data_IF_028129049764
#
_entry.id   IF_028129049764
#
_cell.length_a   1.000
_cell.length_b   1.000
_cell.length_c   1.000
_cell.angle_alpha   90.00
_cell.angle_beta   90.00
_cell.angle_gamma   90.00
#
_symmetry.space_group_name_H-M   'P 1'
#
loop_
_entity.id
_entity.type
_entity.pdbx_description
1 polymer ?
#
# COMPACT_ATOMS: atom_id res chain seq x y z
N UNK A 1 17.80 -5.08 6.01
CA UNK A 1 16.33 -5.82 6.01
C UNK A 1 16.54 -7.10 7.51
N UNK A 2 15.55 -6.97 8.27
CA UNK A 2 15.90 -8.06 9.15
C UNK A 2 14.34 -8.97 9.39
N UNK A 3 14.32 -10.51 9.35
CA UNK A 3 13.31 -10.99 9.36
C UNK A 3 12.68 -10.69 10.46
N UNK A 4 10.89 -10.83 10.81
CA UNK A 4 10.13 -10.72 12.01
C UNK A 4 9.23 -11.92 12.12
N UNK A 5 9.15 -12.25 12.86
CA UNK A 5 7.61 -13.12 13.38
C UNK A 5 6.42 -12.23 14.16
N UNK A 6 5.74 -12.42 12.43
CA UNK A 6 4.71 -11.09 12.85
C UNK A 6 3.44 -12.41 12.82
N UNK A 7 2.95 -12.19 14.46
CA UNK A 7 1.96 -12.92 15.03
C UNK A 7 1.19 -11.89 15.42
N UNK A 8 -0.28 -11.76 15.34
CA UNK A 8 -1.18 -10.75 15.76
C UNK A 8 -1.75 -11.55 17.47
N UNK A 9 -1.64 -12.35 17.75
CA UNK A 9 -1.53 -12.76 19.06
C UNK A 9 -0.43 -12.69 19.98
N UNK A 10 1.02 -12.47 19.72
CA UNK A 10 1.46 -12.49 20.73
C UNK A 10 2.25 -10.61 20.44
N UNK A 11 1.74 -9.72 19.51
CA UNK A 11 2.18 -8.53 18.91
C UNK A 11 0.57 -7.76 19.76
N UNK A 12 1.08 -6.84 20.77
CA UNK A 12 0.37 -5.89 21.25
C UNK A 12 -0.61 -4.86 20.34
N UNK A 13 -0.04 -4.58 19.33
CA UNK A 13 -0.51 -3.34 18.25
C UNK A 13 -0.52 -4.24 16.56
N UNK A 14 -0.89 -5.30 16.59
CA UNK A 14 -0.24 -5.65 15.19
C UNK A 14 -0.74 -4.80 13.94
N UNK A 15 -1.83 -3.97 14.19
CA UNK A 15 -2.51 -3.19 13.21
C UNK A 15 -2.96 -4.18 11.79
N UNK A 16 -3.42 -5.21 12.13
CA UNK A 16 -3.14 -6.22 11.24
C UNK A 16 -4.13 -5.58 10.11
N UNK A 17 -5.31 -5.25 9.67
CA UNK A 17 -6.43 -4.57 8.94
C UNK A 17 -5.63 -3.66 7.97
N UNK A 18 -4.24 -3.28 8.27
CA UNK A 18 -3.55 -2.43 7.30
C UNK A 18 -2.33 -3.11 6.90
N UNK A 19 -1.67 -3.90 7.71
CA UNK A 19 -0.76 -4.90 7.67
C UNK A 19 -0.84 -6.33 6.61
N UNK A 20 -1.88 -6.73 6.59
CA UNK A 20 -2.27 -7.56 6.16
C UNK A 20 -2.04 -7.60 4.40
N UNK A 21 -2.45 -6.66 3.82
CA UNK A 21 -1.88 -5.77 2.54
C UNK A 21 -0.70 -5.70 2.39
N UNK A 22 0.41 -5.97 3.24
CA UNK A 22 1.65 -6.08 2.81
C UNK A 22 2.39 -7.44 3.03
N UNK A 23 1.60 -8.74 2.91
CA UNK A 23 1.79 -9.85 2.73
C UNK A 23 1.70 -10.37 1.20
N UNK A 24 1.48 -9.27 0.09
CA UNK A 24 1.11 -9.22 -1.35
C UNK A 24 2.26 -8.67 -1.54
N UNK A 25 2.65 -8.65 -3.04
CA UNK A 25 3.12 -7.06 -3.47
C UNK A 25 2.35 -6.41 -4.18
N UNK A 26 3.17 -5.76 -2.70
CA UNK A 26 2.74 -3.94 -2.83
C UNK A 26 3.85 -3.10 -2.19
N UNK A 27 3.16 -1.93 -2.55
CA UNK A 27 4.45 -1.13 -1.72
C UNK A 27 3.72 0.00 -0.89
N UNK A 28 4.17 0.81 0.05
CA UNK A 28 3.47 1.46 0.99
C UNK A 28 4.13 2.52 1.34
N UNK A 29 3.44 4.29 1.58
CA UNK A 29 3.90 5.29 2.22
C UNK A 29 4.49 4.43 3.60
N UNK A 30 4.98 5.45 4.48
CA UNK A 30 5.54 5.74 5.53
C UNK A 30 5.67 7.01 5.75
N UNK A 31 4.76 7.35 6.83
CA UNK A 31 4.55 9.35 7.35
C UNK A 31 4.67 9.19 8.75
N UNK A 32 5.19 10.47 9.19
CA UNK A 32 4.72 10.53 10.89
C UNK A 32 3.62 11.27 10.48
N UNK A 33 2.75 10.94 11.72
CA UNK A 33 1.51 11.62 12.02
C UNK A 33 1.77 12.71 12.50
N UNK A 34 2.40 13.17 13.68
CA UNK A 34 3.27 14.44 14.30
C UNK A 34 4.79 14.50 13.81
N UNK A 35 5.16 15.57 14.10
CA UNK A 35 6.71 16.02 13.64
C UNK A 35 6.90 16.71 15.03
N UNK A 36 7.86 16.34 15.94
CA UNK A 36 8.05 16.98 17.26
C UNK A 36 8.91 18.19 17.26
N UNK A 37 9.18 18.66 16.33
CA UNK A 37 10.84 19.46 16.52
C UNK A 37 10.85 20.39 15.26
N UNK A 38 10.82 19.59 14.32
CA UNK A 38 10.88 20.33 12.87
C UNK A 38 9.81 20.90 11.86
N UNK A 39 9.80 21.15 10.87
CA UNK A 39 9.22 21.13 9.44
C UNK A 39 8.88 19.58 9.31
N UNK A 40 8.11 19.45 8.44
CA UNK A 40 8.11 17.98 7.50
C UNK A 40 9.44 17.57 6.77
N UNK A 41 10.23 16.55 7.45
CA UNK A 41 11.56 16.24 6.77
C UNK A 41 11.54 14.70 6.18
N UNK A 42 10.64 14.30 6.16
CA UNK A 42 10.99 12.69 5.65
C UNK A 42 9.78 12.24 5.35
N UNK A 43 9.88 11.05 4.48
CA UNK A 43 8.50 10.39 3.76
C UNK A 43 9.98 9.01 3.17
N UNK A 44 8.80 7.70 3.42
CA UNK A 44 9.71 6.66 3.18
C UNK A 44 8.99 6.10 2.02
N UNK A 45 9.32 5.08 1.52
CA UNK A 45 8.43 3.70 0.67
C UNK A 45 9.42 2.46 1.37
N UNK A 46 8.22 1.48 1.43
CA UNK A 46 8.69 0.46 1.79
C UNK A 46 7.51 -1.23 1.04
N UNK A 47 8.35 -1.83 0.91
CA UNK A 47 7.33 -2.96 0.38
C UNK A 47 7.20 -3.87 1.39
N UNK A 48 8.03 -3.88 2.62
CA UNK A 48 7.81 -4.97 3.58
C UNK A 48 7.40 -4.02 4.83
N UNK A 49 6.59 -4.94 5.73
CA UNK A 49 6.11 -4.47 7.06
C UNK A 49 7.65 -3.48 7.83
N UNK A 50 6.75 -2.52 8.50
CA UNK A 50 7.49 -1.73 9.52
C UNK A 50 7.81 -1.22 10.44
N UNK A 51 8.17 -1.64 11.81
CA UNK A 51 8.69 -0.92 12.74
C UNK A 51 8.38 0.70 13.05
N UNK A 52 7.55 0.98 13.74
CA UNK A 52 7.03 1.96 14.33
C UNK A 52 8.21 3.09 14.33
N UNK A 53 9.53 3.14 14.87
CA UNK A 53 10.61 4.30 14.12
C UNK A 53 11.44 3.97 13.42
N UNK A 54 10.85 3.39 12.06
CA UNK A 54 11.35 2.55 11.16
C UNK A 54 12.04 4.53 10.22
N UNK A 55 11.55 5.71 10.41
CA UNK A 55 11.19 6.99 9.69
C UNK A 55 12.25 7.73 10.48
N UNK A 56 11.86 8.02 11.66
CA UNK A 56 11.82 8.96 13.10
C UNK A 56 12.53 8.19 14.10
N UNK A 57 13.46 8.22 14.93
CA UNK A 57 14.25 8.03 16.23
C UNK A 57 13.90 9.42 17.17
N UNK A 58 12.90 10.54 16.49
CA UNK A 58 12.60 11.47 17.74
C UNK A 58 11.38 11.07 18.59
N UNK A 59 11.04 11.04 19.21
CA UNK A 59 9.95 11.08 20.72
C UNK A 59 8.78 11.59 20.18
N UNK A 60 8.05 10.89 20.31
CA UNK A 60 6.55 11.12 19.41
C UNK A 60 6.17 11.46 17.74
N UNK A 61 7.27 11.13 17.20
CA UNK A 61 7.02 10.60 15.55
C UNK A 61 7.19 9.52 15.50
N UNK A 62 5.63 9.03 15.48
CA UNK A 62 5.29 7.52 15.06
C UNK A 62 5.21 7.50 13.81
N UNK A 63 6.01 6.46 13.19
CA UNK A 63 5.72 5.80 11.92
C UNK A 63 3.90 5.14 11.57
N UNK A 64 3.90 5.76 10.65
CA UNK A 64 2.26 5.12 10.10
C UNK A 64 2.86 4.51 8.54
N UNK A 65 1.85 3.40 8.48
CA UNK A 65 2.33 2.97 7.05
C UNK A 65 1.05 2.90 6.12
N UNK A 66 0.91 3.23 5.25
CA UNK A 66 -0.14 3.50 3.84
C UNK A 66 0.29 2.81 2.58
N UNK A 67 -0.55 1.46 2.87
CA UNK A 67 -0.56 0.71 1.75
C UNK A 67 -0.82 1.45 0.39
N UNK A 68 -0.27 1.11 -1.11
CA UNK A 68 -1.02 1.50 -2.04
C UNK A 68 -2.41 0.67 -2.83
N UNK A 69 -2.08 -0.21 -2.15
CA UNK A 69 -3.48 -1.23 -2.90
C UNK A 69 -4.04 -2.17 -1.31
N UNK A 70 -5.15 -2.58 -1.90
CA UNK A 70 -5.86 -3.01 -0.98
C UNK A 70 -6.17 -4.35 -1.53
N UNK A 71 -6.39 -5.65 -0.99
CA UNK A 71 -6.86 -6.71 -0.94
C UNK A 71 -7.88 -7.42 -0.58
N UNK A 72 -8.68 -8.15 -1.40
CA UNK A 72 -10.02 -8.80 -0.84
C UNK A 72 -9.61 -9.91 0.35
N UNK A 73 -9.92 -10.23 1.39
CA UNK A 73 -9.81 -11.27 2.59
C UNK A 73 -9.96 -12.57 1.37
N UNK A 74 -9.22 -13.43 1.73
CA UNK A 74 -9.77 -15.17 1.04
C UNK A 74 -10.58 -15.50 2.04
N UNK A 75 -12.20 -15.37 1.50
CA UNK A 75 -13.05 -16.34 1.82
C UNK A 75 -12.68 -17.59 1.45
N UNK A 76 -12.38 -18.39 2.11
CA UNK A 76 -11.59 -20.24 1.32
C UNK A 76 -12.33 -20.67 0.54
N UNK A 77 -14.17 -20.46 0.71
CA UNK A 77 -15.21 -20.67 -0.09
C UNK A 77 -15.35 -20.45 -1.35
N UNK A 78 -15.49 -19.06 -1.53
CA UNK A 78 -15.84 -17.88 -2.58
C UNK A 78 -15.19 -18.54 -3.76
N UNK A 79 -13.37 -18.14 -3.51
CA UNK A 79 -12.35 -18.09 -4.46
C UNK A 79 -12.31 -19.13 -5.34
N UNK A 80 -12.92 -20.43 -4.76
CA UNK A 80 -12.77 -21.92 -5.75
C UNK A 80 -13.75 -21.76 -6.51
N UNK A 81 -14.53 -20.52 -7.10
CA UNK A 81 -15.63 -21.11 -7.67
C UNK A 81 -15.48 -19.10 -8.40
N UNK A 82 -14.74 -18.84 -8.11
CA UNK A 82 -14.41 -17.39 -9.08
C UNK A 82 -13.59 -18.06 -9.57
N UNK A 83 -13.63 -18.03 -11.01
CA UNK A 83 -12.76 -18.08 -12.60
C UNK A 83 -11.92 -17.04 -12.31
N UNK A 84 -10.91 -17.24 -12.82
CA UNK A 84 -10.30 -15.84 -13.20
C UNK A 84 -10.18 -15.62 -14.12
N UNK A 85 -11.31 -14.38 -14.22
CA UNK A 85 -11.85 -13.75 -15.20
C UNK A 85 -10.59 -12.57 -15.60
N UNK A 86 -9.79 -12.48 -16.68
CA UNK A 86 -8.79 -11.33 -16.91
C UNK A 86 -9.07 -9.77 -16.62
N UNK A 87 -10.44 -9.47 -16.57
CA UNK A 87 -10.80 -8.33 -16.22
C UNK A 87 -11.49 -8.12 -14.91
N UNK A 88 -11.26 -8.38 -13.91
CA UNK A 88 -11.38 -8.07 -12.42
C UNK A 88 -9.76 -7.94 -11.71
N UNK A 89 -10.09 -6.66 -11.16
CA UNK A 89 -8.44 -6.70 -11.01
C UNK A 89 -8.30 -7.23 -9.38
N UNK A 90 -7.37 -8.26 -9.32
CA UNK A 90 -6.71 -8.49 -8.03
C UNK A 90 -6.61 -8.02 -6.93
N UNK A 91 -6.36 -6.57 -6.95
CA UNK A 91 -6.16 -5.78 -5.93
C UNK A 91 -6.96 -4.05 -6.54
N UNK A 92 -7.01 -3.18 -5.27
CA UNK A 92 -8.18 -2.11 -5.60
C UNK A 92 -7.07 -0.45 -5.02
N UNK A 93 -6.71 -0.08 -6.00
CA UNK A 93 -5.79 1.04 -5.26
C UNK A 93 -6.38 1.96 -3.63
N UNK A 94 -5.90 2.01 -3.23
CA UNK A 94 -6.45 2.72 -1.62
C UNK A 94 -5.68 4.19 -1.69
N UNK A 95 -6.80 4.81 -3.00
CA UNK A 95 -6.53 6.16 -3.50
C UNK A 95 -8.18 6.97 -3.01
N UNK A 96 -8.01 8.02 -2.71
CA UNK A 96 -9.14 8.28 -2.75
C UNK A 96 -9.79 9.15 -4.27
N UNK A 97 -10.63 9.20 -4.73
CA UNK A 97 -11.61 9.07 -6.35
C UNK A 97 -10.99 10.84 -6.31
N UNK A 98 -11.94 11.39 -5.31
CA UNK A 98 -12.22 12.54 -5.88
C UNK A 98 -10.75 13.46 -6.27
N UNK A 99 -9.92 13.46 -5.06
CA UNK A 99 -8.54 13.90 -5.29
C UNK A 99 -7.95 12.95 -6.67
N UNK A 100 -7.88 12.10 -7.03
CA UNK A 100 -7.35 11.41 -7.73
C UNK A 100 -7.92 12.40 -8.89
N UNK A 101 -9.47 12.14 -9.47
CA UNK A 101 -10.08 13.30 -9.90
C UNK A 101 -9.98 14.31 -10.59
N UNK A 102 -8.89 15.28 -9.68
CA UNK A 102 -9.11 16.53 -9.98
C UNK A 102 -7.65 16.27 -9.80
N UNK A 103 -6.40 15.66 -9.38
CA UNK A 103 -4.96 15.65 -9.94
C UNK A 103 -5.00 15.58 -11.65
N UNK A 104 -6.08 13.93 -12.11
CA UNK A 104 -5.92 13.80 -13.30
C UNK A 104 -6.57 15.05 -14.30
N UNK A 105 -7.29 15.78 -14.35
CA UNK A 105 -8.45 16.78 -14.70
C UNK A 105 -6.89 17.76 -14.76
N UNK A 106 -6.08 17.87 -13.56
CA UNK A 106 -5.16 19.20 -13.74
C UNK A 106 -4.45 19.04 -14.56
N UNK A 107 -3.67 17.72 -14.81
CA UNK A 107 -2.52 16.96 -15.62
C UNK A 107 -2.89 16.68 -16.78
N UNK A 108 -4.29 16.73 -17.10
CA UNK A 108 -5.10 16.27 -18.43
C UNK A 108 -4.79 14.48 -18.62
N UNK A 109 -4.33 14.05 -18.13
CA UNK A 109 -4.53 12.21 -18.21
C UNK A 109 -5.73 11.08 -17.57
N UNK A 110 -5.86 10.63 -18.15
CA UNK A 110 -6.95 9.57 -17.34
C UNK A 110 -6.42 8.44 -16.22
N UNK A 111 -6.66 8.65 -15.17
CA UNK A 111 -6.59 7.62 -14.28
C UNK A 111 -7.08 5.98 -14.63
N UNK A 112 -6.26 4.94 -14.26
CA UNK A 112 -6.33 3.71 -14.81
C UNK A 112 -5.72 3.03 -13.27
N UNK A 113 -5.79 2.06 -12.61
CA UNK A 113 -5.95 1.22 -11.74
C UNK A 113 -4.55 0.45 -11.50
N UNK A 114 -4.74 -0.04 -12.87
CA UNK A 114 -3.19 -0.34 -13.55
C UNK A 114 -2.24 -0.04 -14.55
N UNK A 115 -1.26 0.10 -15.06
CA UNK A 115 -0.79 0.37 -16.05
C UNK A 115 -0.87 -0.64 -17.15
N UNK A 116 -1.93 -0.27 -18.31
CA UNK A 116 -2.06 -1.19 -19.61
C UNK A 116 -0.38 -0.91 -19.94
N UNK A 117 -0.13 -2.32 -19.83
CA UNK A 117 1.63 -2.30 -20.92
C UNK A 117 0.64 -2.45 -21.98
N UNK A 118 1.87 -1.36 -22.98
CA UNK A 118 1.35 -1.27 -24.15
C UNK A 118 1.69 -2.53 -25.05
N UNK A 119 1.86 -3.85 -25.17
CA UNK A 119 2.42 -4.34 -25.81
C UNK A 119 3.23 -3.68 -27.60
N UNK A 120 3.96 -2.75 -27.07
CA UNK A 120 4.75 -1.56 -27.75
C UNK A 120 5.93 -2.26 -27.80
N UNK A 121 6.61 -3.32 -28.45
CA UNK A 121 7.82 -3.60 -29.00
C UNK A 121 7.97 -4.74 -29.56
N UNK A 122 6.87 -4.33 -31.07
CA UNK A 122 7.39 -5.90 -32.06
C UNK A 122 8.37 -5.85 -32.67
N UNK A 123 8.97 -6.76 -33.09
CA UNK A 123 10.10 -6.83 -34.41
C UNK A 123 11.54 -6.10 -33.81
N UNK A 124 12.57 -6.54 -33.56
CA UNK A 124 13.71 -7.66 -34.37
C UNK A 124 14.43 -8.81 -33.81
#
# INVERSE_FOLDING_TARGET
>A
MRATYYDTSLQRRPSWNTIKHLNEDNISLITCRQQSTFDFQHIFLSKAIIERCTVSLQTKETGYIFPLYLYPEQDTQTNLLESKDEDKPARTPNLDTEIVTDIAKAIGLTFTNERKIRLARLRR
#
